data_IF_813803319839
#
_entry.id   IF_813803319839
#
_cell.length_a   1.000
_cell.length_b   1.000
_cell.length_c   1.000
_cell.angle_alpha   90.00
_cell.angle_beta   90.00
_cell.angle_gamma   90.00
#
_symmetry.space_group_name_H-M   'P 1'
#
loop_
_entity.id
_entity.type
_entity.pdbx_description
1 polymer ?
#
# COMPACT_ATOMS: atom_id res chain seq x y z
N UNK A 1 -17.89 22.58 -25.05
CA UNK A 1 -18.00 23.43 -25.46
C UNK A 1 -18.83 24.05 -24.39
N UNK A 2 -19.19 25.47 -24.38
CA UNK A 2 -20.31 26.30 -23.46
C UNK A 2 -21.17 25.81 -24.17
N UNK A 3 -22.14 25.49 -24.17
CA UNK A 3 -23.42 25.39 -24.36
C UNK A 3 -24.31 26.82 -23.72
N UNK A 4 -25.45 27.62 -24.94
CA UNK A 4 -26.51 28.77 -24.20
C UNK A 4 -27.80 27.63 -24.33
N UNK A 5 -28.99 28.57 -23.26
CA UNK A 5 -30.38 28.23 -23.27
C UNK A 5 -31.10 28.14 -24.63
N UNK A 6 -32.02 27.64 -24.78
CA UNK A 6 -32.95 28.01 -25.94
C UNK A 6 -33.24 29.34 -26.15
N UNK A 7 -32.74 30.58 -25.59
CA UNK A 7 -32.55 32.15 -25.90
C UNK A 7 -31.78 32.60 -25.74
N UNK A 8 -30.86 32.00 -25.55
CA UNK A 8 -29.25 32.23 -25.97
C UNK A 8 -28.30 33.32 -24.64
N UNK A 9 -29.38 33.62 -24.10
CA UNK A 9 -28.90 34.78 -23.28
C UNK A 9 -28.43 34.44 -21.70
N UNK A 10 -28.40 33.12 -21.48
CA UNK A 10 -27.43 32.71 -20.51
C UNK A 10 -26.65 30.96 -21.04
N UNK A 11 -25.13 31.59 -20.45
CA UNK A 11 -24.07 30.70 -20.64
C UNK A 11 -24.33 29.00 -19.07
N UNK A 12 -24.90 27.81 -20.14
CA UNK A 12 -24.50 27.10 -19.03
C UNK A 12 -23.06 26.98 -19.06
N UNK A 13 -22.44 26.78 -18.13
CA UNK A 13 -20.59 25.88 -17.49
C UNK A 13 -21.42 24.45 -17.29
N UNK A 14 -22.30 24.00 -17.60
CA UNK A 14 -22.17 22.23 -17.00
C UNK A 14 -20.88 21.80 -17.55
N UNK A 15 -20.01 22.08 -16.85
CA UNK A 15 -18.67 21.25 -16.73
C UNK A 15 -18.96 20.15 -16.31
N UNK A 16 -19.44 19.21 -17.56
CA UNK A 16 -19.97 17.60 -16.63
C UNK A 16 -18.04 17.48 -16.86
N UNK A 17 -17.45 17.67 -15.66
CA UNK A 17 -16.12 16.39 -15.13
C UNK A 17 -16.74 15.24 -15.97
N UNK A 18 -16.70 14.37 -16.97
CA UNK A 18 -16.77 13.36 -17.17
C UNK A 18 -15.14 12.90 -16.63
N UNK A 19 -15.07 12.53 -15.14
CA UNK A 19 -13.39 11.60 -14.93
C UNK A 19 -12.99 11.49 -16.00
N UNK A 20 -12.07 11.86 -16.88
CA UNK A 20 -11.04 11.52 -18.26
C UNK A 20 -10.75 10.13 -17.12
N UNK A 21 -11.42 8.74 -17.73
CA UNK A 21 -10.81 7.95 -17.29
C UNK A 21 -8.88 7.63 -17.73
N UNK A 22 -8.07 8.26 -16.55
CA UNK A 22 -7.28 8.66 -16.69
C UNK A 22 -6.23 7.22 -16.36
N UNK A 23 -6.44 6.60 -18.08
CA UNK A 23 -5.56 5.65 -18.11
C UNK A 23 -4.11 5.94 -18.28
N UNK A 24 -3.84 7.14 -17.87
CA UNK A 24 -2.36 7.64 -17.55
C UNK A 24 -1.89 7.95 -16.12
N UNK A 25 -3.23 7.88 -15.20
CA UNK A 25 -2.28 8.08 -13.51
C UNK A 25 -2.26 6.23 -12.97
N UNK A 26 -1.42 6.09 -12.03
CA UNK A 26 -1.34 5.31 -10.96
C UNK A 26 -2.07 5.22 -10.01
N UNK A 27 -2.88 4.23 -9.43
CA UNK A 27 -3.63 3.95 -8.42
C UNK A 27 -2.84 3.22 -7.06
N UNK A 28 -3.73 3.98 -5.92
CA UNK A 28 -3.34 3.22 -4.63
C UNK A 28 -4.32 2.26 -3.40
N UNK A 29 -3.87 1.23 -3.18
CA UNK A 29 -5.48 0.76 -2.77
C UNK A 29 -4.69 -0.37 -1.52
N UNK A 30 -4.79 -0.23 -0.17
CA UNK A 30 -3.79 -0.13 0.82
C UNK A 30 -4.66 -1.34 1.41
N UNK A 31 -4.25 -2.27 1.73
CA UNK A 31 -4.83 -3.22 2.60
C UNK A 31 -4.35 -4.21 3.99
N UNK A 32 -4.92 -4.81 4.60
CA UNK A 32 -4.11 -5.16 5.84
C UNK A 32 -5.19 -6.74 5.76
N UNK A 33 -4.49 -7.73 6.72
CA UNK A 33 -5.06 -9.29 6.95
C UNK A 33 -4.46 -9.09 8.63
N UNK A 34 -4.79 -10.15 9.37
CA UNK A 34 -4.16 -10.77 10.52
C UNK A 34 -2.88 -11.88 9.87
N UNK A 35 -1.70 -11.62 10.50
CA UNK A 35 -0.96 -12.84 9.71
C UNK A 35 -1.18 -14.28 10.33
N UNK A 36 -1.04 -15.12 9.22
CA UNK A 36 -1.49 -16.76 9.80
C UNK A 36 -0.49 -17.28 10.69
N UNK A 37 0.61 -17.13 10.60
CA UNK A 37 2.04 -17.55 11.37
C UNK A 37 2.00 -16.95 12.72
N UNK A 38 1.39 -16.81 14.02
CA UNK A 38 1.38 -15.99 14.70
C UNK A 38 2.28 -16.59 15.65
N UNK A 39 3.51 -15.17 16.55
CA UNK A 39 4.44 -16.13 17.41
C UNK A 39 3.90 -16.58 18.86
N UNK A 40 2.96 -15.71 18.78
CA UNK A 40 2.25 -16.12 20.00
C UNK A 40 0.88 -16.41 20.00
N UNK A 41 1.12 -18.36 20.07
CA UNK A 41 0.05 -19.09 19.69
C UNK A 41 0.12 -19.76 21.70
N UNK A 42 -0.88 -18.66 22.21
CA UNK A 42 -1.35 -19.76 23.68
C UNK A 42 -2.86 -20.63 23.46
N UNK A 43 -2.51 -21.53 24.13
CA UNK A 43 -4.11 -22.48 24.14
C UNK A 43 -5.31 -21.94 23.38
N UNK A 44 -5.32 -20.86 24.43
CA UNK A 44 -6.69 -19.75 23.96
C UNK A 44 -6.85 -19.27 22.59
N UNK A 45 -5.44 -19.67 21.94
CA UNK A 45 -5.69 -18.83 20.57
C UNK A 45 -5.81 -20.36 19.23
N UNK A 46 -5.40 -21.41 19.97
CA UNK A 46 -5.23 -22.59 19.18
C UNK A 46 -6.59 -23.04 18.23
N UNK A 47 -7.74 -22.36 18.82
CA UNK A 47 -8.62 -23.38 17.32
C UNK A 47 -8.71 -21.71 16.54
N UNK A 48 -8.55 -20.56 17.03
CA UNK A 48 -8.62 -19.05 16.00
C UNK A 48 -7.40 -19.63 15.28
N UNK A 49 -6.12 -19.93 15.20
CA UNK A 49 -5.34 -20.61 14.57
C UNK A 49 -5.34 -21.74 13.78
N UNK A 50 -6.71 -22.91 14.30
CA UNK A 50 -6.92 -23.67 13.60
C UNK A 50 -7.24 -23.68 12.09
N UNK A 51 -8.75 -22.24 12.62
CA UNK A 51 -9.44 -21.42 11.67
C UNK A 51 -8.61 -20.68 10.40
N UNK A 52 -7.71 -20.04 10.69
CA UNK A 52 -6.63 -19.36 9.99
C UNK A 52 -5.70 -20.46 9.28
N UNK A 53 -5.82 -21.71 10.16
CA UNK A 53 -4.42 -22.49 9.20
C UNK A 53 -5.47 -22.92 7.74
N UNK A 54 -6.80 -23.92 8.37
CA UNK A 54 -7.77 -23.98 7.46
C UNK A 54 -8.20 -22.89 6.26
N UNK A 55 -7.94 -21.90 6.85
CA UNK A 55 -8.68 -20.83 5.46
C UNK A 55 -7.45 -20.28 5.21
N UNK A 56 -6.32 -20.55 5.14
CA UNK A 56 -4.95 -19.92 4.60
C UNK A 56 -5.07 -19.44 3.19
N UNK A 57 -5.88 -20.71 2.54
CA UNK A 57 -5.84 -20.12 1.17
C UNK A 57 -6.94 -18.63 0.96
N UNK A 58 -7.71 -18.88 1.77
CA UNK A 58 -9.02 -18.52 1.59
C UNK A 58 -8.81 -16.78 2.22
N UNK A 59 -7.58 -16.35 3.08
CA UNK A 59 -7.78 -15.34 3.79
C UNK A 59 -6.76 -14.15 2.54
N UNK A 60 -7.87 -13.39 2.83
CA UNK A 60 -7.89 -11.83 2.05
C UNK A 60 -7.44 -11.01 2.66
N UNK A 61 -7.01 -9.71 2.04
CA UNK A 61 -6.71 -8.85 2.51
C UNK A 61 -8.28 -7.61 2.53
N UNK A 62 -8.24 -7.24 3.65
CA UNK A 62 -9.40 -6.00 3.82
C UNK A 62 -8.98 -4.82 4.41
N UNK A 63 -10.15 -3.67 4.14
CA UNK A 63 -9.73 -2.49 4.63
C UNK A 63 -9.50 -2.49 6.53
N UNK A 64 -10.39 -3.24 7.46
CA UNK A 64 -10.16 -3.50 8.28
C UNK A 64 -10.04 -4.78 9.02
N UNK A 65 -9.35 -5.03 9.98
CA UNK A 65 -9.59 -6.69 10.69
C UNK A 65 -9.50 -6.18 12.09
N UNK A 66 -9.63 -7.24 12.59
CA UNK A 66 -10.00 -7.53 14.26
C UNK A 66 -8.68 -8.20 14.71
N UNK A 67 -7.63 -7.28 15.60
CA UNK A 67 -6.31 -7.47 16.06
C UNK A 67 -6.25 -7.51 17.96
N UNK A 68 -5.47 -9.01 18.26
CA UNK A 68 -5.33 -8.30 19.89
C UNK A 68 -3.75 -8.12 19.61
N UNK A 69 -3.74 -7.41 21.14
CA UNK A 69 -1.93 -7.29 21.85
C UNK A 69 -1.27 -8.36 21.71
N UNK A 70 -0.24 -7.81 20.74
CA UNK A 70 1.09 -8.81 20.00
C UNK A 70 0.38 -9.11 19.28
N UNK A 71 -0.63 -9.14 18.43
CA UNK A 71 -0.96 -10.06 17.12
C UNK A 71 0.39 -9.16 15.90
N UNK A 72 0.69 -9.94 14.93
CA UNK A 72 1.53 -9.59 13.77
C UNK A 72 0.38 -9.61 12.44
N UNK A 73 0.33 -8.40 11.93
CA UNK A 73 -0.40 -8.02 10.57
C UNK A 73 0.22 -8.06 9.25
N UNK A 74 -0.29 -8.41 8.60
CA UNK A 74 0.51 -8.27 6.78
C UNK A 74 -0.16 -7.02 6.75
N UNK A 75 0.53 -5.91 5.92
CA UNK A 75 0.25 -5.07 5.17
C UNK A 75 0.32 -4.79 3.58
N UNK A 76 -0.23 -4.10 3.24
CA UNK A 76 0.37 -4.41 1.36
C UNK A 76 -0.39 -3.01 0.92
N UNK A 77 0.51 -1.79 0.01
CA UNK A 77 -0.04 -1.35 -1.17
C UNK A 77 0.52 -1.82 -2.46
N UNK A 78 -0.84 -1.63 -3.40
CA UNK A 78 -1.07 -1.93 -4.50
C UNK A 78 -0.73 -0.78 -5.20
N UNK A 79 -0.15 -0.56 -6.09
CA UNK A 79 -0.54 0.46 -7.31
C UNK A 79 -0.23 -0.35 -8.73
N UNK A 80 -1.44 0.36 -9.43
CA UNK A 80 -1.56 0.25 -11.09
C UNK A 80 -0.25 1.53 -11.58
N UNK A 81 0.65 0.74 -12.17
CA UNK A 81 1.48 1.90 -12.49
C UNK A 81 1.14 2.64 -13.88
N UNK A 82 1.47 4.04 -13.79
CA UNK A 82 0.97 4.89 -14.93
C UNK A 82 0.99 4.34 -16.38
N UNK A 83 0.48 4.25 -17.19
CA UNK A 83 1.08 3.58 -18.88
C UNK A 83 2.29 4.61 -19.05
N UNK A 84 3.75 4.76 -19.25
CA UNK A 84 4.71 5.04 -19.49
C UNK A 84 4.98 5.32 -20.99
N UNK A 85 5.00 6.46 -21.15
CA UNK A 85 5.24 6.50 -22.36
C UNK A 85 6.62 6.91 -23.33
N UNK A 86 7.65 6.74 -22.33
CA UNK A 86 9.41 6.94 -22.23
C UNK A 86 9.71 5.93 -21.43
N UNK A 87 10.54 5.52 -22.12
CA UNK A 87 11.59 4.63 -21.30
C UNK A 87 12.83 4.72 -20.48
N UNK A 88 12.69 5.35 -20.69
CA UNK A 88 14.06 6.54 -20.03
C UNK A 88 13.85 7.56 -18.87
N UNK A 89 12.74 8.44 -19.19
CA UNK A 89 12.38 9.99 -18.24
C UNK A 89 10.84 9.56 -18.14
N UNK A 90 9.89 8.86 -17.86
CA UNK A 90 8.58 9.33 -17.37
C UNK A 90 8.59 9.67 -16.41
N UNK A 91 8.80 8.75 -15.20
CA UNK A 91 8.57 8.70 -13.88
C UNK A 91 10.22 9.54 -12.99
N UNK A 92 9.74 10.63 -12.56
CA UNK A 92 11.07 11.16 -11.86
C UNK A 92 11.01 11.00 -10.05
N UNK A 93 9.74 10.40 -9.50
CA UNK A 93 9.32 10.27 -8.45
C UNK A 93 8.25 9.48 -8.01
N UNK A 94 8.31 8.19 -7.48
CA UNK A 94 7.65 7.75 -6.60
C UNK A 94 7.90 6.61 -5.71
N UNK A 95 7.14 7.28 -4.32
CA UNK A 95 7.47 7.29 -3.14
C UNK A 95 6.06 7.00 -2.29
N UNK A 96 6.05 6.19 -1.73
CA UNK A 96 4.90 5.94 -0.28
C UNK A 96 5.35 6.33 1.17
N UNK A 97 4.69 7.00 1.21
CA UNK A 97 5.19 7.57 3.03
C UNK A 97 3.71 6.98 3.98
N UNK A 98 3.92 6.31 4.77
CA UNK A 98 3.29 5.16 5.78
C UNK A 98 3.48 5.94 6.53
N UNK A 99 2.01 5.97 7.63
CA UNK A 99 2.39 6.38 9.09
C UNK A 99 1.04 5.64 9.78
N UNK A 100 1.51 4.80 10.48
CA UNK A 100 0.82 4.01 11.79
C UNK A 100 0.56 4.66 13.07
N UNK A 101 -0.25 4.05 13.42
CA UNK A 101 -0.90 4.87 15.30
C UNK A 101 0.39 4.34 15.90
N UNK A 102 0.23 4.79 17.16
CA UNK A 102 1.11 4.83 17.86
C UNK A 102 1.43 3.56 18.55
N UNK A 103 0.02 2.77 18.86
CA UNK A 103 -0.03 1.41 19.20
C UNK A 103 0.53 0.49 18.19
N UNK A 104 0.91 0.61 17.19
CA UNK A 104 1.73 -0.28 16.19
C UNK A 104 3.07 -0.10 15.77
N UNK A 105 3.75 -1.55 15.68
CA UNK A 105 5.38 -1.33 15.12
C UNK A 105 5.44 -2.17 13.78
N UNK A 106 6.30 -1.55 12.99
CA UNK A 106 6.99 -1.71 12.01
C UNK A 106 7.72 -3.49 12.13
N UNK A 107 7.68 -3.88 10.87
CA UNK A 107 8.42 -5.46 11.21
C UNK A 107 10.10 -4.91 10.68
N UNK A 108 9.91 -3.95 10.02
CA UNK A 108 10.74 -3.47 9.06
C UNK A 108 11.34 -4.65 8.39
N UNK A 109 10.52 -5.17 7.32
CA UNK A 109 10.70 -6.07 6.25
C UNK A 109 10.15 -6.03 5.22
N UNK A 110 10.06 -4.98 4.67
CA UNK A 110 9.25 -4.59 3.48
C UNK A 110 9.84 -4.40 2.61
N UNK A 111 9.20 -5.25 1.17
CA UNK A 111 9.54 -6.24 -0.16
C UNK A 111 8.46 -5.48 -0.94
N UNK A 112 9.58 -4.71 -2.19
CA UNK A 112 8.73 -4.92 -3.26
C UNK A 112 8.70 -6.42 -4.32
N UNK A 113 7.52 -6.10 -4.88
CA UNK A 113 7.32 -7.29 -6.05
C UNK A 113 6.42 -6.33 -7.26
N UNK A 114 6.52 -6.80 -8.27
CA UNK A 114 5.91 -6.59 -9.31
C UNK A 114 5.25 -7.50 -10.17
N UNK A 115 3.88 -7.45 -10.86
CA UNK A 115 3.19 -8.50 -11.46
C UNK A 115 2.28 -7.82 -12.38
N UNK A 116 2.14 -8.98 -13.10
CA UNK A 116 1.59 -8.68 -14.62
C UNK A 116 -0.05 -8.06 -13.74
N UNK A 117 -0.20 -8.70 -13.39
CA UNK A 117 -2.03 -8.63 -12.70
C UNK A 117 -2.09 -8.44 -11.21
N UNK A 118 -3.27 -7.60 -10.93
CA UNK A 118 -3.71 -7.15 -9.49
C UNK A 118 -4.12 -8.30 -8.64
N UNK A 119 -4.70 -9.53 -9.12
CA UNK A 119 -4.99 -10.82 -8.82
C UNK A 119 -3.72 -10.94 -8.13
N UNK A 120 -2.54 -11.27 -8.92
CA UNK A 120 -1.58 -11.84 -8.07
C UNK A 120 -0.91 -11.35 -7.23
N UNK A 121 -0.92 -9.62 -7.29
CA UNK A 121 -0.33 -9.12 -6.36
C UNK A 121 -1.35 -8.71 -5.00
N UNK A 122 -2.52 -9.01 -5.42
CA UNK A 122 -3.27 -9.20 -3.89
C UNK A 122 -3.52 -10.24 -3.08
N UNK A 123 -2.76 -11.40 -3.80
CA UNK A 123 -2.33 -12.61 -3.00
C UNK A 123 -1.06 -12.41 -2.14
N UNK A 124 -0.24 -10.99 -2.11
CA UNK A 124 1.14 -11.27 -2.32
C UNK A 124 1.71 -10.83 -0.41
N UNK A 125 2.40 -11.34 0.01
CA UNK A 125 3.00 -11.13 1.63
C UNK A 125 4.23 -11.45 1.59
N UNK A 126 5.08 -10.89 2.67
CA UNK A 126 5.95 -10.82 3.00
C UNK A 126 7.05 -12.13 2.56
N UNK A 127 6.16 -13.18 2.87
CA UNK A 127 7.04 -14.76 3.11
C UNK A 127 6.76 -15.83 1.79
N UNK A 128 5.80 -15.22 0.75
CA UNK A 128 5.50 -15.82 -0.54
C UNK A 128 5.68 -14.93 -1.30
N UNK A 129 6.44 -13.64 -1.58
CA UNK A 129 6.73 -12.89 -2.94
C UNK A 129 7.44 -13.89 -3.54
N UNK A 130 8.49 -14.49 -3.06
CA UNK A 130 9.52 -15.14 -4.62
C UNK A 130 8.94 -16.00 -5.02
N UNK A 131 7.83 -16.74 -4.35
CA UNK A 131 7.33 -17.89 -5.10
C UNK A 131 5.95 -17.63 -5.63
N UNK A 132 5.45 -16.53 -5.53
CA UNK A 132 4.27 -15.96 -6.66
C UNK A 132 4.12 -15.49 -7.98
N UNK A 133 5.16 -15.95 -8.54
CA UNK A 133 5.48 -15.83 -9.72
C UNK A 133 5.52 -14.51 -10.37
N UNK A 134 6.10 -13.63 -9.34
CA UNK A 134 6.58 -11.78 -10.15
C UNK A 134 7.53 -11.79 -10.71
N UNK A 135 7.10 -10.88 -11.86
CA UNK A 135 8.30 -10.38 -12.39
C UNK A 135 9.49 -9.70 -12.38
N UNK A 136 9.37 -9.20 -10.84
CA UNK A 136 10.58 -8.60 -9.80
C UNK A 136 10.22 -8.45 -8.73
N UNK A 137 11.45 -9.00 -8.21
CA UNK A 137 11.11 -8.91 -6.10
C UNK A 137 12.55 -8.33 -6.15
N UNK A 138 12.14 -7.09 -5.27
CA UNK A 138 13.30 -6.38 -4.83
C UNK A 138 13.42 -5.80 -3.04
N UNK A 139 14.44 -6.05 -2.78
CA UNK A 139 15.02 -5.67 -1.09
C UNK A 139 15.80 -4.43 -1.00
N UNK A 140 15.67 -3.79 0.17
CA UNK A 140 16.49 -2.56 0.38
C UNK A 140 18.19 -2.88 0.43
N UNK A 141 17.56 -4.10 0.62
CA UNK A 141 19.39 -4.83 1.13
C UNK A 141 20.24 -5.35 -0.24
N UNK A 142 19.23 -5.26 -2.02
CA UNK A 142 20.09 -5.90 -2.90
C UNK A 142 21.09 -4.87 -2.88
N UNK A 143 22.60 -5.54 -4.00
CA UNK A 143 23.78 -4.63 -3.92
C UNK A 143 23.15 -3.74 -4.84
N UNK A 144 22.04 -3.38 -5.55
CA UNK A 144 22.19 -2.28 -6.75
C UNK A 144 20.34 -2.12 -6.24
N UNK A 145 19.89 -1.08 -5.07
CA UNK A 145 18.61 -1.56 -4.59
C UNK A 145 17.80 -0.33 -5.16
N UNK A 146 16.78 -0.65 -5.33
CA UNK A 146 15.82 -0.49 -6.14
C UNK A 146 15.23 0.94 -5.43
N UNK A 147 14.42 0.61 -4.41
CA UNK A 147 14.26 1.38 -3.04
C UNK A 147 14.91 1.33 -1.58
N UNK A 148 14.70 2.45 -1.30
CA UNK A 148 15.30 2.72 0.16
C UNK A 148 13.80 2.22 1.15
N UNK A 149 14.00 2.20 2.31
CA UNK A 149 13.16 1.48 3.35
C UNK A 149 13.57 2.85 4.79
N UNK A 150 13.00 3.44 4.73
CA UNK A 150 13.43 4.47 6.07
C UNK A 150 12.20 4.40 7.01
N UNK A 151 12.72 4.12 8.43
CA UNK A 151 11.50 4.16 9.44
C UNK A 151 12.20 5.51 10.80
N UNK A 152 11.10 5.60 10.51
CA UNK A 152 10.87 7.47 11.77
C UNK A 152 9.62 7.45 12.56
N UNK A 153 9.75 8.64 12.59
CA UNK A 153 8.61 9.47 12.95
C UNK A 153 7.77 10.38 12.61
N UNK A 154 6.13 10.63 12.83
CA UNK A 154 5.09 11.85 11.69
C UNK A 154 4.83 11.77 13.69
N UNK A 155 4.64 13.25 14.33
CA UNK A 155 4.89 13.39 15.63
C UNK A 155 5.05 12.02 16.16
N UNK A 156 4.22 11.75 17.10
CA UNK A 156 4.36 10.28 17.74
C UNK A 156 4.53 9.37 17.03
N UNK A 157 3.54 9.10 15.62
CA UNK A 157 3.07 7.74 15.23
C UNK A 157 4.38 7.42 14.72
N UNK A 158 4.72 6.21 14.68
CA UNK A 158 5.85 5.22 13.90
C UNK A 158 5.60 5.75 11.89
N UNK A 159 6.44 6.20 11.32
CA UNK A 159 6.38 6.18 10.18
C UNK A 159 7.22 5.55 9.33
N UNK A 160 6.82 5.40 8.16
CA UNK A 160 7.64 4.30 6.96
C UNK A 160 8.09 5.40 5.41
N UNK A 161 8.71 5.50 5.03
CA UNK A 161 8.99 6.21 3.55
C UNK A 161 9.74 4.87 2.76
N UNK A 162 9.27 4.53 1.30
CA UNK A 162 9.13 3.31 0.75
C UNK A 162 9.59 4.44 -0.49
N UNK A 163 11.69 4.90 -0.83
CA UNK A 163 11.32 5.76 -1.80
C UNK A 163 12.15 4.95 -3.17
N UNK A 164 11.61 4.94 -4.15
CA UNK A 164 12.38 4.36 -5.72
C UNK A 164 13.61 5.02 -5.74
N UNK A 165 14.82 4.81 -5.59
CA UNK A 165 16.25 5.11 -6.36
C UNK A 165 16.03 5.32 -7.67
N UNK A 166 16.79 5.98 -8.24
CA UNK A 166 17.27 6.10 -9.63
C UNK A 166 16.91 5.08 -10.42
N UNK A 167 18.01 4.04 -10.42
CA UNK A 167 17.81 2.37 -10.45
C UNK A 167 16.40 2.06 -10.72
N UNK A 168 15.19 2.16 -9.53
CA UNK A 168 13.90 1.84 -9.38
C UNK A 168 13.38 2.32 -10.68
N UNK A 169 13.27 3.45 -10.42
CA UNK A 169 12.78 4.21 -11.16
C UNK A 169 13.26 3.91 -12.95
N UNK A 170 14.26 4.04 -13.43
CA UNK A 170 14.89 3.71 -14.60
C UNK A 170 14.16 2.02 -14.90
N UNK A 171 14.03 1.05 -13.40
CA UNK A 171 13.32 -0.22 -14.12
C UNK A 171 11.95 -0.04 -14.31
N UNK A 172 11.30 0.96 -13.57
CA UNK A 172 9.43 0.89 -13.85
C UNK A 172 9.77 1.75 -14.94
N UNK A 173 10.05 2.46 -15.63
CA UNK A 173 10.04 3.31 -16.85
C UNK A 173 10.37 2.59 -18.20
N UNK A 174 11.07 1.70 -17.77
CA UNK A 174 12.01 0.67 -18.88
C UNK A 174 11.04 -0.37 -19.67
N UNK A 175 10.94 -1.12 -18.31
CA UNK A 175 10.28 -2.04 -18.00
C UNK A 175 8.40 -2.97 -17.93
N UNK A 176 7.70 -1.44 -16.74
CA UNK A 176 6.85 -1.94 -15.96
C UNK A 176 5.34 -1.23 -16.48
N UNK A 177 5.58 -0.60 -17.61
CA UNK A 177 4.28 0.18 -18.04
C UNK A 177 2.97 -0.31 -17.59
N UNK A 178 1.99 0.10 -16.75
CA UNK A 178 0.54 -0.65 -16.88
C UNK A 178 0.74 -2.14 -15.92
N UNK A 179 1.92 -2.25 -15.12
CA UNK A 179 2.09 -2.97 -14.21
C UNK A 179 1.70 -2.78 -12.72
N UNK A 180 1.74 -4.23 -11.82
CA UNK A 180 1.07 -3.87 -10.89
C UNK A 180 2.59 -3.77 -9.74
N UNK A 181 2.45 -2.43 -9.32
CA UNK A 181 3.53 -2.66 -8.13
C UNK A 181 2.92 -2.69 -6.50
N UNK A 182 3.28 -4.01 -5.46
CA UNK A 182 2.98 -3.92 -4.35
C UNK A 182 4.32 -4.15 -3.47
N UNK A 183 3.89 -3.26 -2.41
CA UNK A 183 5.30 -3.25 -1.02
C UNK A 183 4.11 -4.08 -0.28
N UNK A 184 5.27 -4.94 0.48
CA UNK A 184 4.37 -5.52 1.36
C UNK A 184 5.70 -5.43 3.06
N UNK A 185 4.88 -5.41 4.04
CA UNK A 185 5.39 -5.58 5.32
C UNK A 185 4.27 -6.21 6.37
N UNK A 186 5.05 -6.15 7.35
CA UNK A 186 4.33 -6.52 8.48
C UNK A 186 4.61 -5.93 9.51
N UNK A 187 3.77 -5.14 10.58
CA UNK A 187 3.68 -4.73 11.69
C UNK A 187 3.02 -5.61 12.89
N UNK A 188 3.43 -5.25 14.00
CA UNK A 188 2.88 -5.88 15.29
C UNK A 188 2.16 -5.00 16.16
N UNK A 189 0.66 -5.50 16.63
CA UNK A 189 0.17 -4.89 17.65
C UNK A 189 0.82 -4.64 19.15
N UNK A 190 1.30 -3.51 19.65
CA UNK A 190 1.81 -3.45 20.54
C UNK A 190 1.24 -3.83 22.12
N UNK A 191 1.83 -4.32 23.30
CA UNK A 191 1.48 -5.05 23.99
C UNK A 191 1.13 -3.93 25.44
N UNK A 192 1.25 -2.60 25.05
CA UNK A 192 1.33 -1.65 26.29
C UNK A 192 0.24 -0.53 25.78
N UNK A 193 -0.20 0.24 27.05
CA UNK A 193 -1.55 1.15 26.58
C UNK A 193 -1.25 2.25 25.60
N UNK A 194 -0.57 2.01 24.83
CA UNK A 194 -0.61 2.87 23.21
C UNK A 194 -1.26 1.99 22.15
N UNK A 195 -1.66 1.16 22.70
CA UNK A 195 -2.81 0.38 21.76
C UNK A 195 -3.96 1.40 21.73
N UNK A 196 -4.80 1.74 21.01
CA UNK A 196 -6.31 2.42 21.11
C UNK A 196 -7.31 1.03 20.90
N UNK A 197 -7.69 1.06 22.62
CA UNK A 197 -9.00 0.07 22.40
C UNK A 197 -10.19 0.83 22.19
N UNK A 198 -10.86 -0.19 21.44
CA UNK A 198 -12.50 -0.61 21.15
C UNK A 198 -12.83 0.80 19.46
N UNK A 199 -13.85 1.05 19.26
CA UNK A 199 -14.44 1.71 18.13
C UNK A 199 -13.62 2.52 17.72
N UNK A 200 -12.58 3.62 18.44
CA UNK A 200 -11.91 4.43 17.33
C UNK A 200 -10.63 3.86 16.37
N UNK A 201 -10.29 3.19 16.89
CA UNK A 201 -9.34 1.71 16.50
C UNK A 201 -8.23 2.41 16.39
N UNK A 202 -7.32 1.74 15.74
CA UNK A 202 -5.84 1.94 15.10
C UNK A 202 -5.70 1.95 13.99
N UNK A 203 -5.45 3.48 13.19
CA UNK A 203 -5.41 3.92 11.68
C UNK A 203 -3.75 3.22 11.44
N UNK A 204 -3.97 3.35 10.12
CA UNK A 204 -2.17 2.90 9.06
C UNK A 204 -3.22 3.96 7.78
N UNK A 205 -2.55 4.78 7.80
CA UNK A 205 -2.63 5.39 6.69
C UNK A 205 -1.47 5.96 5.55
N UNK A 206 -1.99 5.30 4.42
CA UNK A 206 -0.37 5.61 2.90
C UNK A 206 -0.82 7.02 2.39
N UNK A 207 0.57 7.83 1.75
CA UNK A 207 0.29 8.23 0.47
C UNK A 207 1.68 7.71 -0.75
N UNK A 208 1.01 8.06 -1.82
CA UNK A 208 1.65 7.54 -2.77
C UNK A 208 1.79 9.06 -3.08
N UNK A 209 3.30 10.08 -3.32
CA UNK A 209 3.82 10.34 -4.21
C UNK A 209 4.35 10.53 -5.48
N UNK A 210 4.14 10.61 -6.48
CA UNK A 210 4.44 10.95 -7.80
C UNK A 210 4.98 11.85 -8.78
N UNK A 211 5.91 11.71 -9.56
CA UNK A 211 5.94 12.83 -10.37
C UNK A 211 6.19 12.39 -11.67
N UNK A 212 5.66 13.27 -12.85
CA UNK A 212 6.51 12.60 -14.47
C UNK A 212 8.06 13.69 -14.59
N UNK A 213 8.89 13.50 -15.52
CA UNK A 213 10.05 14.73 -15.35
C UNK A 213 9.83 15.83 -16.14
N UNK A 214 8.95 15.77 -17.03
CA UNK A 214 8.19 17.06 -17.51
C UNK A 214 7.49 18.07 -16.72
N UNK A 215 6.82 17.43 -15.69
CA UNK A 215 5.63 18.49 -15.11
C UNK A 215 6.68 18.71 -13.27
N UNK A 216 6.22 20.17 -12.92
CA UNK A 216 6.46 20.16 -12.05
C UNK A 216 5.92 19.99 -10.38
N UNK A 217 4.62 19.41 -10.68
CA UNK A 217 3.82 19.41 -9.74
C UNK A 217 3.84 17.80 -9.42
N UNK A 218 3.70 17.44 -8.17
CA UNK A 218 3.46 16.40 -7.35
C UNK A 218 2.00 15.41 -7.58
N UNK A 219 1.76 14.49 -7.79
CA UNK A 219 0.54 13.89 -7.85
C UNK A 219 0.30 13.36 -6.30
N UNK A 220 -0.47 13.16 -5.49
CA UNK A 220 -0.50 12.37 -4.72
C UNK A 220 -1.84 11.69 -4.65
N UNK A 221 -1.79 10.75 -4.23
CA UNK A 221 -2.74 9.85 -3.96
C UNK A 221 -2.91 9.28 -2.58
N UNK A 222 -4.16 8.59 -2.09
CA UNK A 222 -4.24 8.01 -0.21
C UNK A 222 -4.82 7.42 -0.58
N UNK A 223 -4.95 6.06 0.98
CA UNK A 223 -5.71 5.24 1.34
C UNK A 223 -5.39 4.48 2.74
N UNK A 224 -6.19 4.33 3.51
CA UNK A 224 -5.92 4.32 4.68
C UNK A 224 -6.44 2.51 5.86
N UNK A 225 -5.90 1.96 6.30
CA UNK A 225 -6.86 0.99 6.96
C UNK A 225 -6.61 1.13 8.42
N UNK A 226 -7.59 0.34 8.97
CA UNK A 226 -7.99 0.30 11.03
C UNK A 226 -8.06 -1.03 11.78
N UNK A 227 -6.76 -1.20 11.90
CA UNK A 227 -6.97 -1.91 12.84
C UNK A 227 -7.81 -1.82 14.30
N UNK A 228 -8.92 -2.53 14.73
CA UNK A 228 -9.73 -2.36 15.85
C UNK A 228 -9.17 -3.53 16.98
N UNK A 229 -8.81 -3.06 18.23
CA UNK A 229 -8.69 -4.26 19.00
C UNK A 229 -9.56 -3.97 20.33
N UNK A 230 -9.79 -4.94 20.83
CA UNK A 230 -10.79 -4.47 22.20
C UNK A 230 -9.92 -5.58 23.37
N UNK A 231 -10.15 -5.01 24.65
CA UNK A 231 -9.41 -5.65 25.56
C UNK A 231 -10.69 -6.27 25.94
N UNK A 232 -9.84 -7.85 26.40
CA UNK A 232 -10.68 -8.64 27.74
C UNK A 232 -10.50 -8.67 28.87
#
# INVERSE_FOLDING_TARGET
MPSTDSKGDDWFYDVICYPKNETGNPTLDKRVRNNPDQDNVTTANTDRLADFTSARNEYKYQSTVTASKAERLDYQFISKLPHITSSTTYLSTYTFNDTMANGMTYGKDAVIAIYETKDAADRTNVNNVEKSGALAVWKSSDTDPKFAATYGKSGDDPAMKIEMTKAGLNELNKKYSDKYIVVCYTAKVNTDDSVILGDKGNPNDVSLTWKRTNTNYYDILKDKCIIYSYGY
#
